data_IF_234241286170
#
_entry.id   IF_234241286170
#
_cell.length_a   1.000
_cell.length_b   1.000
_cell.length_c   1.000
_cell.angle_alpha   90.00
_cell.angle_beta   90.00
_cell.angle_gamma   90.00
#
_symmetry.space_group_name_H-M   'P 1'
#
loop_
_entity.id
_entity.type
_entity.pdbx_description
1 polymer ?
#
# COMPACT_ATOMS: atom_id res chain seq x y z
N UNK A 1 -19.00 -2.36 -1.18
CA UNK A 1 -17.64 -2.26 -1.43
C UNK A 1 -16.55 -1.02 -0.41
N UNK A 2 -16.95 -0.29 -0.27
CA UNK A 2 -15.97 0.68 0.56
C UNK A 2 -15.47 0.17 2.02
N UNK A 3 -16.40 -0.77 2.35
CA UNK A 3 -15.84 -1.88 3.99
C UNK A 3 -14.75 -2.43 3.15
N UNK A 4 -14.45 -3.08 2.25
CA UNK A 4 -13.09 -3.71 1.63
C UNK A 4 -12.20 -2.89 1.22
N UNK A 5 -12.57 -1.40 0.71
CA UNK A 5 -11.44 -1.02 0.45
C UNK A 5 -11.10 -0.23 2.02
N UNK A 6 -11.64 0.17 2.92
CA UNK A 6 -10.93 0.47 4.40
C UNK A 6 -10.14 -0.51 4.53
N UNK A 7 -10.73 -2.03 4.70
CA UNK A 7 -9.70 -3.23 5.60
C UNK A 7 -8.54 -3.17 4.70
N UNK A 8 -8.49 -2.72 3.41
CA UNK A 8 -7.38 -3.28 2.50
C UNK A 8 -6.48 -1.97 2.62
N UNK A 9 -6.86 -0.71 3.18
CA UNK A 9 -6.36 0.36 3.74
C UNK A 9 -5.48 0.22 4.64
N UNK A 10 -6.38 0.20 5.77
CA UNK A 10 -6.00 -0.22 7.06
C UNK A 10 -4.70 -1.35 7.16
N UNK A 11 -4.56 -2.16 6.71
CA UNK A 11 -3.71 -3.32 6.55
C UNK A 11 -2.55 -3.07 5.78
N UNK A 12 -2.17 -2.15 4.88
CA UNK A 12 -1.45 -1.55 4.34
C UNK A 12 -0.53 -0.67 4.63
N UNK A 13 -1.67 0.46 5.32
CA UNK A 13 -0.87 1.32 6.00
C UNK A 13 -0.74 0.80 7.94
N UNK A 14 -1.08 -0.15 8.44
CA UNK A 14 -0.56 -0.55 9.48
C UNK A 14 1.18 -1.35 9.10
N UNK A 15 1.17 -2.06 8.10
CA UNK A 15 2.14 -3.17 7.85
C UNK A 15 3.18 -2.24 7.21
N UNK A 16 2.80 -0.78 6.49
CA UNK A 16 3.72 -0.12 6.09
C UNK A 16 4.81 0.90 7.46
N UNK A 17 3.72 0.54 8.34
CA UNK A 17 4.09 1.17 9.99
C UNK A 17 4.78 0.70 10.33
N UNK A 18 5.01 -0.31 10.31
CA UNK A 18 5.75 -1.40 10.80
C UNK A 18 7.50 -1.51 10.11
N UNK A 19 8.91 -1.48 11.49
CA UNK A 19 9.77 -1.34 10.75
C UNK A 19 10.17 -2.65 10.24
N UNK A 20 11.65 -2.82 8.97
CA UNK A 20 11.78 -3.93 8.39
C UNK A 20 12.47 -4.29 9.78
N UNK A 21 12.73 -5.71 10.10
CA UNK A 21 13.46 -6.02 11.38
C UNK A 21 15.00 -6.12 10.75
N UNK A 22 15.04 -6.26 9.49
CA UNK A 22 16.19 -6.33 8.63
C UNK A 22 17.11 -5.17 8.94
N UNK A 23 16.43 -4.47 8.77
CA UNK A 23 17.00 -2.31 8.45
C UNK A 23 17.44 -2.19 10.22
N UNK A 24 16.56 -2.52 11.06
CA UNK A 24 16.60 -2.32 12.57
C UNK A 24 17.93 -2.88 12.46
N UNK A 25 18.60 -4.40 12.42
CA UNK A 25 19.76 -4.82 12.32
C UNK A 25 20.33 -4.11 12.17
N UNK A 26 19.60 -3.01 10.78
CA UNK A 26 21.62 -2.55 10.44
C UNK A 26 21.52 -0.77 11.32
N UNK A 27 20.80 -1.00 12.24
CA UNK A 27 20.97 0.54 13.14
C UNK A 27 20.70 1.54 12.67
N UNK A 28 19.56 1.46 10.94
CA UNK A 28 18.59 2.33 10.63
C UNK A 28 17.71 3.20 11.44
N UNK A 29 17.13 4.26 11.70
CA UNK A 29 16.47 4.98 12.06
C UNK A 29 14.85 4.37 11.26
N UNK A 30 14.30 3.51 11.79
CA UNK A 30 12.54 3.65 11.32
C UNK A 30 11.67 4.00 12.39
N UNK A 31 11.99 4.90 12.34
CA UNK A 31 10.70 5.44 13.48
C UNK A 31 9.61 6.21 11.97
N UNK A 32 10.10 6.08 10.87
CA UNK A 32 8.98 6.64 10.08
C UNK A 32 8.34 5.62 9.13
N UNK A 33 8.40 4.11 9.49
CA UNK A 33 8.16 3.25 9.07
C UNK A 33 8.88 2.57 7.51
N UNK A 34 8.73 1.66 7.03
CA UNK A 34 9.25 1.43 5.54
C UNK A 34 9.41 2.63 4.56
N UNK A 35 10.57 3.16 4.35
CA UNK A 35 10.57 4.15 3.17
C UNK A 35 11.60 3.73 1.95
N UNK A 36 11.56 2.25 1.70
CA UNK A 36 11.68 1.77 0.71
C UNK A 36 10.77 1.64 -0.36
N UNK A 37 11.36 2.21 -1.98
CA UNK A 37 10.32 2.50 -2.65
C UNK A 37 9.85 3.68 -2.66
N UNK A 38 9.21 4.87 -1.46
CA UNK A 38 8.65 5.66 -1.22
C UNK A 38 9.33 7.28 -1.68
N UNK A 39 8.46 7.54 -1.94
CA UNK A 39 8.95 9.39 -1.74
C UNK A 39 9.09 10.13 -0.67
N UNK A 40 9.89 10.42 -0.22
CA UNK A 40 9.84 11.77 0.89
C UNK A 40 8.94 12.40 1.12
N UNK A 41 8.48 12.92 -0.25
CA UNK A 41 7.21 14.50 -0.30
C UNK A 41 5.83 13.43 0.39
N UNK A 42 5.15 12.19 -0.05
CA UNK A 42 4.52 11.63 0.55
C UNK A 42 4.49 10.74 2.01
N UNK A 43 5.96 10.07 1.98
CA UNK A 43 6.08 9.51 3.46
C UNK A 43 5.27 7.95 3.01
N UNK A 44 5.53 7.45 4.53
CA UNK A 44 5.03 6.12 4.42
C UNK A 44 2.87 6.35 4.57
N UNK A 45 2.42 7.15 4.86
CA UNK A 45 1.17 7.41 4.96
C UNK A 45 0.43 7.98 3.87
N UNK A 46 0.77 8.40 2.85
CA UNK A 46 0.45 9.09 1.70
C UNK A 46 0.80 8.02 0.42
N UNK A 47 1.95 7.50 0.55
CA UNK A 47 2.03 6.18 -0.03
C UNK A 47 1.01 5.20 0.25
N UNK A 48 1.26 4.58 1.30
CA UNK A 48 0.02 3.07 1.96
C UNK A 48 -1.37 4.07 1.51
N UNK A 49 -1.83 5.36 1.26
CA UNK A 49 -3.20 5.55 1.16
C UNK A 49 -3.31 5.32 -0.76
N UNK A 50 -2.30 5.79 -1.63
CA UNK A 50 -2.26 5.33 -3.21
C UNK A 50 -2.33 4.40 -3.30
N UNK A 51 -1.44 3.61 -2.81
CA UNK A 51 -1.24 2.00 -3.59
C UNK A 51 -2.84 1.36 -2.91
N UNK A 52 -3.38 1.44 -2.05
CA UNK A 52 -4.78 0.97 -1.76
C UNK A 52 -5.60 1.71 -3.02
N UNK A 53 -5.53 2.90 -3.35
CA UNK A 53 -6.52 3.87 -3.83
C UNK A 53 -6.59 3.01 -5.42
N UNK A 54 -5.41 3.27 -5.89
CA UNK A 54 -4.41 2.79 -7.19
C UNK A 54 -4.98 1.31 -7.69
N UNK A 55 -4.85 0.26 -6.60
CA UNK A 55 -5.16 -0.97 -7.16
C UNK A 55 -6.47 -1.53 -6.73
N UNK A 56 -7.60 -0.78 -5.60
CA UNK A 56 -8.60 -0.33 -5.60
C UNK A 56 -9.71 -0.30 -6.85
N UNK A 57 -9.15 1.08 -7.73
CA UNK A 57 -9.83 1.93 -8.58
C UNK A 57 -9.43 0.83 -9.74
N UNK A 58 -8.46 0.17 -9.64
CA UNK A 58 -7.59 0.20 -10.93
C UNK A 58 -7.35 0.56 -11.83
N UNK A 59 -6.83 1.94 -11.71
CA UNK A 59 -6.05 2.83 -12.12
C UNK A 59 -4.43 2.70 -12.76
N UNK A 60 -3.88 1.97 -11.96
CA UNK A 60 -2.30 1.10 -12.38
C UNK A 60 -1.42 2.73 -12.18
N UNK A 61 -1.69 3.78 -11.41
CA UNK A 61 -0.79 4.78 -11.18
C UNK A 61 -0.02 4.58 -10.13
N UNK A 62 1.46 4.85 -9.85
CA UNK A 62 2.27 4.19 -8.31
C UNK A 62 2.91 5.18 -8.11
N UNK A 63 3.18 5.83 -6.92
CA UNK A 63 3.72 6.84 -6.53
C UNK A 63 4.98 6.26 -5.87
N UNK A 64 4.63 4.97 -5.52
CA UNK A 64 6.09 4.31 -4.51
C UNK A 64 6.06 2.94 -5.14
N UNK A 65 6.98 2.08 -5.54
CA UNK A 65 7.28 0.81 -5.88
C UNK A 65 6.41 -0.45 -5.18
N UNK A 66 5.75 -0.94 -5.51
CA UNK A 66 5.09 -2.10 -4.80
C UNK A 66 5.72 -3.05 -4.71
N UNK A 67 7.05 -2.98 -5.57
CA UNK A 67 7.80 -4.56 -5.26
C UNK A 67 8.65 -4.25 -3.84
N UNK A 68 8.58 -3.14 -2.94
CA UNK A 68 9.43 -2.38 -2.15
C UNK A 68 8.20 -2.78 -0.97
N UNK A 69 7.28 -3.01 -0.80
CA UNK A 69 5.93 -2.62 0.32
C UNK A 69 6.40 -3.80 0.68
N UNK A 70 6.21 -4.41 2.29
CA UNK A 70 5.83 -4.88 3.41
C UNK A 70 4.98 -6.13 2.42
N UNK A 71 5.46 -7.41 3.34
CA UNK A 71 4.73 -8.89 2.41
C UNK A 71 3.33 -8.61 2.74
N UNK A 72 2.51 -8.14 3.23
CA UNK A 72 1.45 -8.29 4.13
C UNK A 72 0.73 -6.61 3.12
N UNK A 73 1.15 -6.04 3.20
CA UNK A 73 0.71 -5.06 2.60
C UNK A 73 0.71 -4.97 1.06
N UNK A 74 1.67 -5.64 0.21
CA UNK A 74 1.61 -6.52 -1.28
C UNK A 74 0.53 -7.56 -1.11
N UNK A 75 0.41 -8.33 -0.52
CA UNK A 75 -0.73 -9.31 -0.29
C UNK A 75 -2.40 -8.32 -0.87
N UNK A 76 -2.38 -7.17 0.09
CA UNK A 76 -3.44 -6.77 0.33
C UNK A 76 -3.52 -5.91 -1.21
N UNK A 77 -2.60 -5.36 -1.55
CA UNK A 77 -2.76 -4.72 -2.72
C UNK A 77 -2.54 -5.49 -4.43
N UNK A 78 -2.31 -6.97 -4.51
CA UNK A 78 -2.60 -7.72 -4.63
C UNK A 78 -4.42 -8.42 -5.08
N UNK A 79 -4.79 -8.86 -3.54
CA UNK A 79 -6.17 -9.01 -3.48
C UNK A 79 -7.08 -7.69 -4.29
N UNK A 80 -6.61 -6.37 -4.38
CA UNK A 80 -7.53 -5.63 -4.74
C UNK A 80 -7.62 -5.80 -6.26
N UNK A 81 -6.52 -6.01 -6.76
CA UNK A 81 -6.36 -6.24 -8.48
C UNK A 81 -6.88 -7.53 -8.69
N UNK A 82 -7.01 -8.37 -7.94
CA UNK A 82 -7.22 -9.42 -8.31
C UNK A 82 -8.93 -9.96 -8.33
N UNK A 83 -9.26 -9.53 -6.77
CA UNK A 83 -11.06 -9.32 -6.89
C UNK A 83 -11.64 -8.30 -7.73
N UNK A 84 -10.73 -7.09 -7.93
CA UNK A 84 -11.63 -6.16 -9.08
C UNK A 84 -12.71 -5.79 -8.52
N UNK A 85 -12.99 -5.79 -7.08
CA UNK A 85 -14.63 -5.55 -6.95
C UNK A 85 -14.80 -4.23 -5.74
N UNK A 86 -13.47 -3.91 -5.04
CA UNK A 86 -14.16 -2.91 -4.25
C UNK A 86 -14.04 -1.22 -4.71
N UNK A 87 -13.72 -0.71 -6.11
CA UNK A 87 -14.45 0.29 -6.82
C UNK A 87 -14.07 0.17 -8.45
N UNK A 88 -13.67 -0.42 -8.73
CA UNK A 88 -13.05 -1.07 -9.88
C UNK A 88 -12.63 0.39 -10.75
N UNK A 89 -12.30 0.07 -11.57
CA UNK A 89 -12.09 1.13 -12.67
C UNK A 89 -13.40 2.10 -13.86
N UNK A 90 -13.41 2.84 -14.19
CA UNK A 90 -13.95 3.60 -15.46
C UNK A 90 -14.58 2.45 -15.80
N UNK A 91 -16.41 2.52 -15.80
CA UNK A 91 -16.97 1.34 -16.35
C UNK A 91 -17.29 -0.09 -16.17
N UNK A 92 -16.13 -0.47 -15.21
CA UNK A 92 -16.35 -1.81 -15.14
C UNK A 92 -16.23 -1.83 -13.16
N UNK A 93 -16.60 -1.03 -12.59
CA UNK A 93 -16.59 -1.04 -11.16
C UNK A 93 -18.27 -0.80 -10.09
N UNK A 94 -19.13 -0.60 -11.31
CA UNK A 94 -20.30 -0.61 -11.51
C UNK A 94 -21.64 -1.59 -11.48
#
# INVERSE_FOLDING_TARGET
>A
MGIIFIISLLLIYFSEKMSNPNLDSLGLNANLGNLEGKEIRFGTDGSSLFSAATTAFTAGSVNNMHDSLNPLSISATLLNMMLNVAFGGEGVGL
#
